data_IF_181983122612
#
_entry.id   IF_181983122612
#
_cell.length_a   1.000
_cell.length_b   1.000
_cell.length_c   1.000
_cell.angle_alpha   90.00
_cell.angle_beta   90.00
_cell.angle_gamma   90.00
#
_symmetry.space_group_name_H-M   'P 1'
#
loop_
_entity.id
_entity.type
_entity.pdbx_description
1 polymer ?
#
# COMPACT_ATOMS: atom_id res chain seq x y z
N UNK A 1 -12.31 -7.99 7.07
CA UNK A 1 -11.65 -7.59 8.58
C UNK A 1 -10.59 -6.82 7.64
N UNK A 2 -9.78 -5.46 8.97
CA UNK A 2 -9.01 -4.50 8.58
C UNK A 2 -7.82 -5.16 8.68
N UNK A 3 -6.92 -5.53 7.59
CA UNK A 3 -5.23 -5.99 7.55
C UNK A 3 -4.29 -4.43 7.69
N UNK A 4 -3.29 -4.45 8.44
CA UNK A 4 -1.93 -3.78 8.72
C UNK A 4 -0.91 -4.37 8.63
N UNK A 5 0.09 -3.25 7.38
CA UNK A 5 1.33 -3.66 7.52
C UNK A 5 2.20 -2.24 7.91
N UNK A 6 3.00 -3.04 8.43
CA UNK A 6 4.31 -2.53 8.60
C UNK A 6 5.37 -2.07 7.25
N UNK A 7 5.89 -1.06 7.17
CA UNK A 7 6.58 -0.61 6.01
C UNK A 7 7.66 0.66 6.85
N UNK A 8 7.62 1.17 7.71
CA UNK A 8 8.56 2.36 7.90
C UNK A 8 9.75 1.64 8.41
N UNK A 9 10.62 2.24 7.84
CA UNK A 9 12.13 2.55 7.97
C UNK A 9 12.43 1.76 6.63
N UNK A 10 11.49 1.70 5.52
CA UNK A 10 11.09 1.49 3.70
C UNK A 10 11.52 2.63 3.20
N UNK A 11 12.11 2.55 1.80
CA UNK A 11 11.75 3.68 1.37
C UNK A 11 11.26 3.21 -0.48
N UNK A 12 10.71 4.08 -1.41
CA UNK A 12 10.74 3.73 -2.43
C UNK A 12 11.40 2.83 -3.11
N UNK A 13 10.58 1.74 -3.67
CA UNK A 13 9.33 1.25 -3.98
C UNK A 13 8.81 0.45 -3.59
N UNK A 14 9.40 -0.22 -1.77
CA UNK A 14 9.37 -1.09 -0.94
C UNK A 14 7.48 -0.60 -0.29
N UNK A 15 7.15 0.03 0.01
CA UNK A 15 5.94 -0.19 0.82
C UNK A 15 4.91 0.36 -0.28
N UNK A 16 5.05 0.21 -1.47
CA UNK A 16 4.08 0.08 -2.55
C UNK A 16 4.02 -1.31 -3.38
N UNK A 17 5.20 -2.03 -2.93
CA UNK A 17 5.56 -3.07 -3.51
C UNK A 17 4.45 -3.84 -2.42
N UNK A 18 4.81 -4.05 -0.64
CA UNK A 18 3.63 -4.75 -0.05
C UNK A 18 2.70 -4.98 0.14
N UNK A 19 2.35 -3.52 -0.25
CA UNK A 19 0.81 -2.94 -0.34
C UNK A 19 -0.05 -3.76 -1.23
N UNK A 20 0.57 -3.98 -2.69
CA UNK A 20 0.01 -4.26 -3.97
C UNK A 20 0.17 -6.04 -3.81
N UNK A 21 0.92 -6.51 -3.33
CA UNK A 21 1.23 -7.88 -2.75
C UNK A 21 -0.60 -8.21 -1.82
N UNK A 22 -0.31 -7.35 -1.07
CA UNK A 22 -1.57 -7.64 0.41
C UNK A 22 -2.69 -7.45 -0.48
N UNK A 23 -3.21 -6.28 -1.42
CA UNK A 23 -4.37 -6.19 -1.86
C UNK A 23 -4.70 -7.35 -2.96
N UNK A 24 -3.50 -7.83 -3.42
CA UNK A 24 -3.86 -8.91 -4.21
C UNK A 24 -4.54 -10.18 -3.80
N UNK A 25 -4.56 -10.45 -2.53
CA UNK A 25 -4.80 -11.39 -1.61
C UNK A 25 -5.87 -10.92 -0.99
N UNK A 26 -6.42 -9.82 -1.00
CA UNK A 26 -7.70 -8.91 -0.24
C UNK A 26 -9.27 -9.26 -1.18
N UNK A 27 -10.11 -9.77 -0.23
CA UNK A 27 -11.37 -10.00 -0.99
C UNK A 27 -12.48 -8.69 -1.07
N UNK A 28 -12.98 -8.23 -1.75
CA UNK A 28 -13.93 -7.21 -2.36
C UNK A 28 -14.23 -7.03 -0.77
N UNK A 29 -14.49 -5.58 -0.68
CA UNK A 29 -14.93 -4.91 0.85
C UNK A 29 -14.08 -5.25 1.75
N UNK A 30 -13.03 -5.83 1.80
CA UNK A 30 -11.40 -5.38 3.28
C UNK A 30 -10.51 -3.98 2.94
N UNK A 31 -9.74 -3.60 3.90
CA UNK A 31 -9.30 -2.59 4.67
C UNK A 31 -8.22 -2.72 4.53
N UNK A 32 -7.15 -2.22 4.06
CA UNK A 32 -5.69 -2.24 4.73
C UNK A 32 -5.06 -0.85 5.07
N UNK A 33 -4.55 -1.33 6.05
CA UNK A 33 -4.04 0.23 6.87
C UNK A 33 -1.92 -0.20 6.57
N UNK A 34 -1.54 1.07 5.84
CA UNK A 34 -0.36 0.61 5.50
C UNK A 34 0.92 1.80 6.05
N UNK A 35 1.36 1.52 7.15
CA UNK A 35 2.50 2.56 7.69
C UNK A 35 3.64 2.67 7.24
N UNK A 36 3.51 4.22 6.90
CA UNK A 36 4.94 3.87 5.80
C UNK A 36 5.27 5.68 6.43
N UNK A 37 6.90 5.61 6.70
CA UNK A 37 7.31 6.91 6.86
C UNK A 37 8.52 7.83 5.75
N UNK A 38 8.12 6.68 4.57
CA UNK A 38 8.98 7.17 3.79
C UNK A 38 8.02 8.95 3.03
N UNK A 39 8.63 10.19 3.00
CA UNK A 39 7.63 11.28 2.53
C UNK A 39 7.48 10.82 1.01
N UNK A 40 8.11 10.31 0.22
CA UNK A 40 7.00 10.21 -1.15
C UNK A 40 6.15 9.25 -1.14
N UNK A 41 5.76 7.79 0.34
CA UNK A 41 5.23 7.00 0.28
C UNK A 41 3.67 7.12 -0.22
N UNK A 42 3.21 8.54 0.81
CA UNK A 42 1.43 9.16 0.21
C UNK A 42 1.77 9.65 -1.63
N UNK A 43 2.62 9.58 -2.03
CA UNK A 43 2.19 10.36 -3.62
C UNK A 43 2.49 8.80 -4.29
N UNK A 44 3.02 7.67 -4.26
CA UNK A 44 3.36 6.74 -4.58
C UNK A 44 2.15 5.85 -4.46
N UNK A 45 1.51 5.57 -3.31
CA UNK A 45 0.19 4.95 -2.71
C UNK A 45 -0.70 5.32 -3.41
N UNK A 46 -0.39 6.68 -3.67
CA UNK A 46 -1.48 7.64 -4.66
C UNK A 46 -1.81 7.09 -6.67
N UNK A 47 -0.42 6.82 -6.61
CA UNK A 47 -0.53 7.07 -8.01
C UNK A 47 -0.49 5.43 -8.64
N UNK A 48 -0.23 4.37 -7.18
CA UNK A 48 -0.35 2.90 -8.06
C UNK A 48 -2.11 2.29 -7.27
N UNK A 49 -2.98 3.09 -6.58
CA UNK A 49 -4.30 2.79 -6.17
C UNK A 49 -5.07 3.50 -7.73
N UNK A 50 -4.33 4.98 -7.69
CA UNK A 50 -5.55 5.76 -9.25
C UNK A 50 -5.20 4.71 -10.26
N UNK A 51 -3.83 4.26 -10.65
CA UNK A 51 -3.60 3.72 -11.63
C UNK A 51 -4.40 2.36 -11.92
N UNK A 52 -4.61 1.75 -10.90
CA UNK A 52 -5.12 0.11 -10.91
C UNK A 52 -6.62 0.16 -11.34
N UNK A 53 -7.07 0.92 -11.61
CA UNK A 53 -8.67 1.35 -12.28
C UNK A 53 -9.22 1.62 -13.30
N UNK A 54 -8.25 1.51 -14.49
CA UNK A 54 -8.12 1.22 -16.04
C UNK A 54 -7.65 -0.66 -16.12
#
# INVERSE_FOLDING_TARGET
>A
MVGAIDARGLRCPYPVAMMRKALAAMKRGESLVLLADDPLARLDVQNAVYKGRN
#
